data_IF_374265785813
#
_entry.id   IF_374265785813
#
_cell.length_a   1.000
_cell.length_b   1.000
_cell.length_c   1.000
_cell.angle_alpha   90.00
_cell.angle_beta   90.00
_cell.angle_gamma   90.00
#
_symmetry.space_group_name_H-M   'P 1'
#
loop_
_entity.id
_entity.type
_entity.pdbx_description
1 polymer ?
#
# COMPACT_ATOMS: atom_id res chain seq x y z
N UNK A 1 16.87 -0.43 4.69
CA UNK A 1 16.04 1.05 4.54
C UNK A 1 17.18 1.38 5.96
N UNK A 2 17.32 2.59 5.66
CA UNK A 2 17.93 3.43 6.89
C UNK A 2 17.09 4.60 7.26
N UNK A 3 17.34 5.73 8.22
CA UNK A 3 16.52 7.17 8.61
C UNK A 3 17.03 8.05 7.65
N UNK A 4 16.67 8.63 7.72
CA UNK A 4 16.67 10.13 6.83
C UNK A 4 16.82 10.12 5.12
N UNK A 5 16.65 8.58 4.46
CA UNK A 5 16.45 8.22 3.50
C UNK A 5 15.40 8.41 2.41
N UNK A 6 15.01 9.04 1.73
CA UNK A 6 13.86 9.08 0.92
C UNK A 6 13.63 7.75 0.34
N UNK A 7 11.75 7.43 0.82
CA UNK A 7 11.56 6.22 -0.09
C UNK A 7 10.31 6.73 -0.88
N UNK A 8 10.27 5.79 -2.13
CA UNK A 8 8.70 5.79 -2.34
C UNK A 8 8.41 4.79 -2.26
N UNK A 9 6.50 4.30 -1.78
CA UNK A 9 5.52 3.39 -1.74
C UNK A 9 4.58 3.57 -2.77
N UNK A 10 4.52 2.28 -3.55
CA UNK A 10 3.60 2.50 -4.45
C UNK A 10 2.22 1.44 -4.03
N UNK A 11 1.30 1.69 -3.54
CA UNK A 11 0.05 1.11 -3.22
C UNK A 11 -0.88 0.93 -4.35
N UNK A 12 -0.87 -0.72 -4.92
CA UNK A 12 -1.94 -1.00 -5.61
C UNK A 12 -3.02 -2.01 -5.25
N UNK A 13 -4.61 -1.52 -5.17
CA UNK A 13 -5.56 -2.37 -4.47
C UNK A 13 -5.44 -3.11 -5.70
N UNK A 14 -5.48 -4.54 -4.95
CA UNK A 14 -5.92 -5.96 -5.26
C UNK A 14 -7.62 -6.20 -5.57
N UNK A 15 -7.78 -6.18 -4.28
CA UNK A 15 -9.38 -6.15 -4.14
C UNK A 15 -10.33 -5.55 -3.33
N UNK A 16 -11.43 -5.33 -3.39
CA UNK A 16 -12.03 -4.22 -3.04
C UNK A 16 -13.17 -5.64 -2.08
N UNK A 17 -13.60 -5.10 -0.97
CA UNK A 17 -14.59 -5.72 -0.31
C UNK A 17 -15.55 -4.71 0.60
N UNK A 18 -16.33 -4.69 -0.46
CA UNK A 18 -17.88 -3.96 -0.42
C UNK A 18 -18.77 -3.86 1.36
N UNK A 19 -18.78 -5.25 1.10
CA UNK A 19 -19.54 -5.76 2.60
C UNK A 19 -18.85 -5.53 3.48
N UNK A 20 -17.67 -5.62 3.80
CA UNK A 20 -16.90 -5.20 4.56
C UNK A 20 -16.28 -4.22 4.98
N UNK A 21 -16.55 -3.28 4.26
CA UNK A 21 -15.88 -1.95 4.26
C UNK A 21 -14.12 -1.83 4.43
N UNK A 22 -13.90 -2.68 3.54
CA UNK A 22 -12.35 -2.86 3.58
C UNK A 22 -11.84 -2.91 1.99
N UNK A 23 -10.69 -2.78 1.97
CA UNK A 23 -9.47 -3.11 0.22
C UNK A 23 -8.29 -3.89 0.77
N UNK A 24 -8.27 -4.65 0.15
CA UNK A 24 -7.07 -5.40 0.05
C UNK A 24 -5.70 -5.15 -1.38
N UNK A 25 -4.59 -4.54 -0.36
CA UNK A 25 -3.69 -3.38 -1.21
C UNK A 25 -2.66 -4.73 -1.32
N UNK A 26 -1.81 -4.29 -2.03
CA UNK A 26 -0.20 -4.41 -2.22
C UNK A 26 0.47 -3.27 -2.06
N UNK A 27 1.44 -3.42 -1.10
CA UNK A 27 2.41 -1.77 -0.95
C UNK A 27 3.91 -2.80 -0.98
N UNK A 28 4.72 -1.60 -2.03
CA UNK A 28 5.71 -2.02 -2.55
C UNK A 28 6.58 -0.83 -2.26
N UNK A 29 7.86 -0.75 -1.53
CA UNK A 29 8.36 0.70 -1.24
C UNK A 29 9.71 0.11 -1.45
N UNK A 30 10.46 1.53 -2.65
CA UNK A 30 11.66 1.36 -3.19
C UNK A 30 12.50 2.53 -2.60
N UNK A 31 13.69 2.28 -3.08
CA UNK A 31 14.05 3.62 -2.42
C UNK A 31 14.56 4.15 -3.89
N UNK A 32 14.65 5.98 -3.48
CA UNK A 32 14.36 6.69 -4.26
C UNK A 32 15.40 7.21 -5.04
N UNK A 33 16.84 6.81 -4.88
CA UNK A 33 17.89 6.83 -5.37
C UNK A 33 18.29 5.43 -5.98
N UNK A 34 18.32 4.63 -5.69
CA UNK A 34 18.79 3.45 -5.92
C UNK A 34 17.96 2.24 -7.31
N UNK A 35 16.52 2.90 -6.43
CA UNK A 35 15.33 2.12 -7.34
C UNK A 35 15.14 0.71 -6.54
N UNK A 36 16.26 0.63 -5.82
CA UNK A 36 15.67 -0.84 -5.27
C UNK A 36 14.74 -0.91 -4.29
N UNK A 37 13.91 -2.46 -3.90
CA UNK A 37 12.69 -2.63 -3.47
C UNK A 37 13.26 -2.99 -2.18
N UNK A 38 13.13 -2.56 -1.24
CA UNK A 38 13.18 -2.83 0.47
C UNK A 38 12.08 -3.09 0.59
N UNK A 39 10.81 -2.88 0.72
CA UNK A 39 9.69 -3.86 1.49
C UNK A 39 8.51 -4.64 0.14
N UNK A 40 8.54 -5.17 0.36
CA UNK A 40 6.74 -5.93 -0.07
C UNK A 40 6.28 -6.42 0.54
N UNK A 41 4.89 -6.34 0.72
CA UNK A 41 3.88 -7.12 1.78
C UNK A 41 2.69 -6.86 0.95
N UNK A 42 1.53 -7.38 1.97
CA UNK A 42 0.07 -7.32 1.36
C UNK A 42 -0.78 -7.05 2.65
N UNK A 43 -1.49 -6.45 2.27
CA UNK A 43 -2.34 -5.75 4.04
C UNK A 43 -4.11 -5.57 3.81
N UNK A 44 -4.91 -5.89 4.71
CA UNK A 44 -6.23 -5.16 4.61
C UNK A 44 -6.07 -3.67 5.04
N UNK A 45 -6.90 -2.72 4.28
CA UNK A 45 -7.29 -1.39 4.74
C UNK A 45 -8.82 -1.62 5.18
N UNK A 46 -8.89 -0.84 6.01
CA UNK A 46 -10.32 -0.49 6.16
C UNK A 46 -10.83 1.11 5.50
N UNK A 47 -11.44 1.58 4.79
CA UNK A 47 -11.71 2.57 3.77
C UNK A 47 -12.60 3.77 4.93
N UNK A 48 -11.67 4.74 5.22
CA UNK A 48 -11.78 5.64 5.62
C UNK A 48 -13.49 6.18 5.62
N UNK A 49 -14.14 6.26 4.37
CA UNK A 49 -15.73 6.37 3.74
C UNK A 49 -15.97 5.17 2.94
N UNK A 50 -17.15 4.97 3.85
CA UNK A 50 -17.94 4.02 3.56
C UNK A 50 -18.38 4.50 1.96
N UNK A 51 -18.36 3.70 1.13
CA UNK A 51 -18.72 3.54 -0.55
C UNK A 51 -19.89 2.98 -0.43
N UNK A 52 -21.02 3.59 -0.50
CA UNK A 52 -22.55 2.58 -0.72
C UNK A 52 -22.56 2.76 -2.10
N UNK A 53 -22.79 2.09 -2.59
CA UNK A 53 -23.03 1.37 -4.42
C UNK A 53 -24.20 1.37 -4.55
#
# INVERSE_FOLDING_TARGET
MFVDTKYKAIITIKEIFPEKNRVLYDCAVFDANTGEQTIAGEALLMNKKQYIW
#
